data_IF_627486580321
#
_entry.id   IF_627486580321
#
_cell.length_a   1.000
_cell.length_b   1.000
_cell.length_c   1.000
_cell.angle_alpha   90.00
_cell.angle_beta   90.00
_cell.angle_gamma   90.00
#
_symmetry.space_group_name_H-M   'P 1'
#
loop_
_entity.id
_entity.type
_entity.pdbx_description
1 polymer ?
#
# COMPACT_ATOMS: atom_id res chain seq x y z
N UNK A 1 -63.40 -19.28 -58.88
CA UNK A 1 -62.65 -19.27 -58.13
C UNK A 1 -62.24 -17.65 -57.00
N UNK A 2 -62.21 -18.19 -56.16
CA UNK A 2 -62.08 -17.03 -54.54
C UNK A 2 -60.85 -17.68 -53.85
N UNK A 3 -60.05 -16.90 -53.87
CA UNK A 3 -58.67 -17.28 -52.89
C UNK A 3 -58.80 -16.47 -51.35
N UNK A 4 -58.80 -16.95 -50.80
CA UNK A 4 -58.66 -16.50 -49.28
C UNK A 4 -56.94 -15.81 -48.72
N UNK A 5 -57.38 -14.65 -48.60
CA UNK A 5 -56.19 -14.38 -48.14
C UNK A 5 -55.86 -14.78 -46.27
N UNK A 6 -55.25 -15.60 -45.77
CA UNK A 6 -54.79 -15.72 -44.52
C UNK A 6 -54.16 -14.70 -44.20
N UNK A 7 -54.53 -13.56 -42.71
CA UNK A 7 -53.73 -12.82 -42.35
C UNK A 7 -53.43 -13.10 -40.78
N UNK A 8 -52.25 -13.33 -40.58
CA UNK A 8 -51.71 -14.01 -39.60
C UNK A 8 -51.22 -12.61 -38.62
N UNK A 9 -51.48 -12.73 -37.63
CA UNK A 9 -51.33 -11.45 -36.64
C UNK A 9 -50.01 -12.24 -35.80
N UNK A 10 -49.22 -10.87 -35.91
CA UNK A 10 -47.98 -11.32 -35.04
C UNK A 10 -48.04 -10.96 -33.58
N UNK A 11 -48.15 -11.45 -32.63
CA UNK A 11 -48.38 -10.64 -31.10
C UNK A 11 -47.18 -10.49 -30.96
N UNK A 12 -47.12 -9.27 -30.56
CA UNK A 12 -45.33 -9.34 -29.67
C UNK A 12 -45.81 -9.01 -28.47
N UNK A 13 -44.81 -10.24 -27.86
CA UNK A 13 -45.09 -9.96 -26.39
C UNK A 13 -43.86 -9.00 -25.76
N UNK A 14 -43.80 -8.37 -25.40
CA UNK A 14 -43.36 -7.58 -24.64
C UNK A 14 -43.08 -8.06 -23.43
N UNK A 15 -42.08 -8.55 -23.07
CA UNK A 15 -41.39 -8.80 -21.59
C UNK A 15 -41.21 -7.69 -20.63
N UNK A 16 -41.56 -7.20 -19.61
CA UNK A 16 -40.87 -6.29 -18.55
C UNK A 16 -39.52 -7.01 -18.50
N UNK A 17 -39.24 -5.30 -18.67
CA UNK A 17 -37.79 -5.43 -18.52
C UNK A 17 -37.79 -4.99 -16.48
N UNK A 18 -37.44 -6.10 -15.90
CA UNK A 18 -37.10 -6.08 -14.85
C UNK A 18 -35.86 -4.86 -14.71
N UNK A 19 -35.84 -3.88 -14.18
CA UNK A 19 -35.20 -2.67 -13.81
C UNK A 19 -33.82 -3.69 -13.02
N UNK A 20 -32.74 -4.01 -12.77
CA UNK A 20 -31.44 -4.47 -12.31
C UNK A 20 -31.83 -3.53 -11.01
N UNK A 21 -32.39 -3.30 -9.70
CA UNK A 21 -31.77 -2.55 -8.58
C UNK A 21 -30.52 -2.58 -8.68
N UNK A 22 -29.58 -1.57 -8.87
CA UNK A 22 -28.59 -1.27 -8.13
C UNK A 22 -28.57 -0.91 -6.66
N UNK A 23 -28.48 -2.02 -6.21
CA UNK A 23 -28.36 -2.34 -4.46
C UNK A 23 -27.00 -1.54 -4.36
N UNK A 24 -27.64 -0.15 -4.04
CA UNK A 24 -26.51 0.40 -2.93
C UNK A 24 -25.81 -0.38 -2.12
N UNK A 25 -24.22 -0.54 -2.37
CA UNK A 25 -23.53 -1.07 -1.28
C UNK A 25 -24.12 -0.79 0.20
N UNK A 26 -24.13 -1.97 0.62
CA UNK A 26 -24.35 -1.33 2.52
C UNK A 26 -23.06 -1.05 2.78
N UNK A 27 -23.56 -0.04 3.75
CA UNK A 27 -22.42 1.14 4.17
C UNK A 27 -21.15 -0.26 5.11
N UNK A 28 -19.72 -0.39 4.77
CA UNK A 28 -18.84 -0.95 5.29
C UNK A 28 -19.16 -1.36 6.63
N UNK A 29 -19.09 -2.29 7.21
CA UNK A 29 -19.24 -2.44 8.18
C UNK A 29 -18.40 -1.86 9.53
N UNK A 30 -18.92 -0.88 10.56
CA UNK A 30 -17.82 -0.07 11.36
C UNK A 30 -16.69 -1.22 11.57
N UNK A 31 -15.51 -0.40 10.98
CA UNK A 31 -13.91 -1.74 11.65
C UNK A 31 -13.74 -1.52 12.79
N UNK A 32 -13.16 -2.67 13.41
CA UNK A 32 -13.35 -3.36 14.80
C UNK A 32 -12.11 -1.95 15.54
N UNK A 33 -12.41 -1.39 16.78
CA UNK A 33 -11.46 -0.85 17.56
C UNK A 33 -10.57 -1.71 17.83
N UNK A 34 -9.34 -0.82 18.34
CA UNK A 34 -8.25 -1.29 18.84
C UNK A 34 -8.36 -2.45 19.44
N UNK A 35 -8.88 -2.47 20.93
CA UNK A 35 -8.96 -3.69 21.50
C UNK A 35 -9.44 -4.61 21.14
N UNK A 36 -10.56 -5.08 19.60
CA UNK A 36 -10.94 -6.21 19.19
C UNK A 36 -10.03 -6.81 18.45
N UNK A 37 -9.41 -5.74 17.39
CA UNK A 37 -8.75 -6.17 16.75
C UNK A 37 -7.52 -6.48 17.13
N UNK A 38 -6.64 -6.58 18.40
CA UNK A 38 -5.48 -6.77 19.30
C UNK A 38 -6.19 -8.33 19.55
N UNK A 39 -7.43 -8.27 20.29
CA UNK A 39 -7.99 -9.96 21.25
C UNK A 39 -8.55 -10.82 19.62
N UNK A 40 -8.87 -10.43 18.74
CA UNK A 40 -8.95 -10.85 17.49
C UNK A 40 -7.66 -11.49 17.11
N UNK A 41 -6.45 -10.76 16.84
CA UNK A 41 -5.20 -11.29 16.33
C UNK A 41 -4.14 -12.15 17.39
N UNK A 42 -4.78 -11.84 18.73
CA UNK A 42 -4.26 -12.58 19.93
C UNK A 42 -4.66 -14.34 20.21
N UNK A 43 -6.06 -14.46 19.09
CA UNK A 43 -6.32 -15.90 18.92
C UNK A 43 -5.37 -16.92 18.09
N UNK A 44 -4.77 -15.77 17.07
CA UNK A 44 -4.21 -16.20 15.81
C UNK A 44 -3.21 -16.68 16.09
N UNK A 45 -2.15 -15.53 17.03
CA UNK A 45 -1.15 -15.08 16.66
C UNK A 45 -0.33 -14.94 18.04
N UNK A 46 0.71 -14.63 17.97
CA UNK A 46 1.72 -14.01 18.91
C UNK A 46 1.94 -12.65 18.48
N UNK A 47 1.29 -11.38 19.06
CA UNK A 47 1.35 -9.99 18.89
C UNK A 47 2.29 -9.49 19.96
N UNK A 48 3.35 -8.47 19.53
CA UNK A 48 4.02 -7.73 20.28
C UNK A 48 3.31 -6.24 19.76
N UNK A 49 3.03 -5.21 21.09
CA UNK A 49 2.72 -4.03 21.24
C UNK A 49 4.09 -3.10 21.49
N UNK A 50 4.02 -1.77 20.83
CA UNK A 50 4.64 -1.06 21.36
C UNK A 50 3.85 0.11 21.88
N UNK A 51 4.13 1.05 23.19
CA UNK A 51 2.63 1.95 23.37
C UNK A 51 3.66 3.36 23.81
N UNK A 52 3.45 4.45 23.20
CA UNK A 52 4.20 5.56 23.95
C UNK A 52 3.51 6.29 25.01
N UNK A 53 3.64 7.04 25.47
CA UNK A 53 3.85 7.63 26.86
C UNK A 53 2.09 8.29 27.28
N UNK A 54 1.66 8.56 26.27
CA UNK A 54 0.40 9.38 26.05
C UNK A 54 -0.79 8.08 25.71
N UNK A 55 -0.65 6.66 25.50
CA UNK A 55 -1.08 5.56 25.40
C UNK A 55 -1.84 5.45 24.11
N UNK A 56 -0.64 6.20 22.95
CA UNK A 56 -1.10 5.84 21.62
C UNK A 56 -0.20 4.16 21.18
N UNK A 57 -0.37 3.36 20.56
CA UNK A 57 -0.41 1.84 20.21
C UNK A 57 -0.51 1.36 18.99
N UNK A 58 0.65 0.69 18.96
CA UNK A 58 1.21 0.15 17.53
C UNK A 58 1.85 -1.79 17.59
N UNK A 59 0.72 -2.42 16.85
CA UNK A 59 0.77 -3.64 16.96
C UNK A 59 1.67 -4.25 16.12
N UNK A 60 2.34 -5.50 16.65
CA UNK A 60 2.93 -5.88 15.25
C UNK A 60 2.85 -7.74 15.48
N UNK A 61 2.71 -8.13 14.40
CA UNK A 61 2.84 -9.81 14.60
C UNK A 61 3.88 -10.40 13.21
N UNK A 62 5.04 -10.95 14.33
CA UNK A 62 5.93 -11.51 14.01
C UNK A 62 5.89 -12.81 13.04
N UNK A 63 4.63 -13.64 13.30
CA UNK A 63 4.19 -14.53 12.61
C UNK A 63 4.03 -14.58 10.72
N UNK A 64 3.21 -12.90 11.05
CA UNK A 64 2.48 -13.02 9.67
C UNK A 64 4.12 -11.99 8.83
N UNK A 65 4.98 -12.46 8.65
CA UNK A 65 5.95 -11.61 8.21
C UNK A 65 6.47 -10.49 8.81
N UNK A 66 5.92 -9.96 10.36
CA UNK A 66 6.55 -9.23 10.98
C UNK A 66 6.10 -8.07 10.67
N UNK A 67 4.54 -8.09 10.09
CA UNK A 67 3.82 -6.69 9.56
C UNK A 67 3.71 -5.71 11.09
N UNK A 68 3.18 -4.77 10.76
CA UNK A 68 2.33 -3.60 11.68
C UNK A 68 1.03 -3.90 10.95
N UNK A 69 0.30 -4.85 11.92
CA UNK A 69 -1.00 -5.12 11.62
C UNK A 69 -1.96 -3.61 11.95
N UNK A 70 -1.85 -3.41 13.02
CA UNK A 70 -2.67 -2.01 13.00
C UNK A 70 -1.70 -1.03 14.26
N UNK A 71 -2.11 0.17 14.55
CA UNK A 71 -2.35 1.29 15.55
C UNK A 71 -3.36 2.10 15.82
N UNK A 72 -3.29 2.76 16.97
CA UNK A 72 -4.52 3.35 17.44
C UNK A 72 -3.84 4.84 17.95
N UNK A 73 -4.41 5.99 17.97
CA UNK A 73 -3.83 7.04 19.04
C UNK A 73 -4.73 7.39 20.31
N UNK A 74 -4.16 7.36 21.21
CA UNK A 74 -4.31 7.26 22.70
C UNK A 74 -5.95 6.62 22.59
N UNK A 75 -5.82 5.51 23.64
CA UNK A 75 -7.00 5.38 24.08
C UNK A 75 -7.41 3.50 23.91
N UNK A 76 -7.79 2.42 24.98
CA UNK A 76 -7.59 1.63 24.74
C UNK A 76 -9.07 1.35 23.98
N UNK A 77 -9.73 1.95 23.16
CA UNK A 77 -10.71 1.61 22.49
C UNK A 77 -11.18 3.18 21.42
N UNK A 78 -9.87 3.05 20.95
CA UNK A 78 -9.61 3.52 19.61
C UNK A 78 -9.56 2.62 18.47
N UNK A 79 -9.76 3.69 17.45
CA UNK A 79 -9.84 3.33 16.27
C UNK A 79 -8.78 2.21 16.07
N UNK A 80 -8.65 1.09 15.08
CA UNK A 80 -7.94 0.52 14.71
C UNK A 80 -7.58 1.25 13.40
N UNK A 81 -6.42 1.59 12.90
CA UNK A 81 -5.86 2.31 11.63
C UNK A 81 -5.94 1.35 10.53
N UNK A 82 -5.29 0.16 10.94
CA UNK A 82 -5.09 -0.84 10.00
C UNK A 82 -6.16 -1.87 9.47
N UNK A 83 -6.10 -2.52 8.06
CA UNK A 83 -7.46 -2.94 7.36
C UNK A 83 -7.00 -4.82 8.12
N UNK A 84 -7.77 -5.17 8.62
CA UNK A 84 -7.65 -6.67 8.64
C UNK A 84 -8.79 -7.38 8.09
N UNK A 85 -8.31 -8.15 7.54
CA UNK A 85 -8.87 -9.52 6.76
C UNK A 85 -9.42 -10.36 7.96
N UNK A 86 -10.34 -10.15 8.58
CA UNK A 86 -10.91 -10.89 9.45
C UNK A 86 -11.34 -12.26 9.24
N UNK A 87 -12.16 -12.29 7.76
CA UNK A 87 -12.39 -13.86 6.76
C UNK A 87 -11.77 -14.64 6.46
N UNK A 88 -10.20 -14.12 6.10
CA UNK A 88 -9.34 -14.71 5.69
C UNK A 88 -7.89 -15.41 6.90
N UNK A 89 -8.20 -14.95 8.23
CA UNK A 89 -7.62 -15.70 9.27
C UNK A 89 -8.71 -16.60 9.64
N UNK A 90 -10.35 -16.55 9.84
CA UNK A 90 -11.04 -17.25 10.15
C UNK A 90 -11.19 -18.96 9.51
N UNK A 91 -10.60 -18.42 8.04
CA UNK A 91 -10.68 -20.23 7.29
C UNK A 91 -9.15 -20.80 7.36
N UNK A 92 -8.47 -20.06 8.31
CA UNK A 92 -7.25 -21.12 8.68
C UNK A 92 -6.56 -21.41 7.96
N UNK A 93 -6.37 -21.05 6.47
CA UNK A 93 -5.76 -21.05 5.24
C UNK A 93 -4.63 -20.65 4.42
N UNK A 94 -4.25 -21.12 3.79
CA UNK A 94 -3.10 -20.07 2.80
C UNK A 94 -3.84 -20.39 2.12
N UNK A 95 -3.42 -19.02 0.72
CA UNK A 95 -3.69 -18.91 -0.60
C UNK A 95 -2.83 -18.74 -1.23
N UNK A 96 -1.87 -19.56 -2.13
CA UNK A 96 -0.75 -19.66 -2.96
C UNK A 96 -0.45 -18.37 -3.65
N UNK A 97 -1.55 -17.49 -4.35
CA UNK A 97 -1.95 -15.88 -4.72
C UNK A 97 -1.32 -14.96 -3.58
N UNK A 98 -2.34 -15.04 -2.85
CA UNK A 98 -1.66 -14.41 -1.73
C UNK A 98 -2.25 -14.25 -0.60
N UNK A 99 -1.52 -14.79 0.67
CA UNK A 99 -2.35 -14.30 2.01
C UNK A 99 -2.82 -13.31 2.51
N UNK A 100 -3.87 -12.73 2.11
CA UNK A 100 -4.43 -11.10 2.01
C UNK A 100 -4.59 -11.47 3.98
N UNK A 101 -3.60 -11.10 5.01
CA UNK A 101 -4.13 -10.70 6.14
C UNK A 101 -4.45 -9.27 6.24
N UNK A 102 -4.14 -8.45 5.83
CA UNK A 102 -4.05 -7.13 5.81
C UNK A 102 -2.78 -6.29 6.54
N UNK A 103 -3.25 -5.33 7.40
CA UNK A 103 -1.92 -4.77 8.31
C UNK A 103 -1.64 -3.61 7.51
N UNK A 104 -1.57 -2.53 8.36
CA UNK A 104 -0.43 -0.75 8.39
C UNK A 104 0.54 -1.30 7.30
N UNK A 105 1.36 -1.78 7.83
CA UNK A 105 2.90 -1.96 6.98
C UNK A 105 3.19 -3.13 6.74
N UNK A 106 3.39 -3.90 5.61
CA UNK A 106 4.12 -5.27 5.67
C UNK A 106 5.50 -4.87 4.32
N UNK A 107 6.55 -5.65 4.34
CA UNK A 107 7.60 -6.13 3.64
C UNK A 107 7.74 -6.83 2.82
N UNK A 108 7.38 -6.27 1.52
CA UNK A 108 8.03 -7.32 0.59
C UNK A 108 9.41 -6.60 -0.95
N UNK A 109 9.43 -7.28 -1.77
CA UNK A 109 10.08 -6.81 -2.84
C UNK A 109 9.78 -7.16 -4.25
N UNK A 110 10.46 -6.22 -4.73
CA UNK A 110 10.02 -6.13 -6.06
C UNK A 110 10.96 -6.74 -7.38
N UNK A 111 11.10 -6.69 -8.45
CA UNK A 111 9.49 -6.30 -9.54
C UNK A 111 9.01 -7.61 -9.40
N UNK A 112 7.55 -6.74 -9.35
CA UNK A 112 6.39 -7.43 -9.99
C UNK A 112 6.22 -8.66 -11.28
N UNK A 113 6.40 -7.43 -11.97
CA UNK A 113 6.20 -7.58 -13.42
C UNK A 113 7.76 -7.67 -13.79
N UNK A 114 7.90 -7.88 -15.73
CA UNK A 114 8.84 -8.08 -16.48
C UNK A 114 9.91 -9.32 -16.35
N UNK A 115 10.19 -9.08 -16.81
CA UNK A 115 11.41 -10.47 -17.24
C UNK A 115 12.48 -10.59 -16.20
N UNK A 116 12.18 -9.95 -15.07
CA UNK A 116 13.16 -9.99 -13.25
C UNK A 116 12.30 -10.41 -12.68
N UNK A 117 10.52 -10.47 -12.69
CA UNK A 117 9.69 -10.84 -12.29
C UNK A 117 9.77 -11.75 -11.43
N UNK A 118 9.52 -11.23 -10.04
CA UNK A 118 9.68 -12.53 -8.64
C UNK A 118 8.56 -13.25 -8.14
N UNK A 119 7.10 -12.76 -8.86
CA UNK A 119 5.64 -13.22 -9.33
C UNK A 119 5.11 -13.73 -10.11
N UNK A 120 6.03 -13.96 -11.38
CA UNK A 120 5.75 -14.98 -12.24
C UNK A 120 6.75 -15.96 -12.68
N UNK A 121 6.29 -16.75 -13.07
CA UNK A 121 7.01 -18.43 -13.24
C UNK A 121 8.20 -17.67 -14.73
N UNK A 122 8.96 -18.67 -14.74
CA UNK A 122 9.21 -18.76 -16.32
C UNK A 122 8.20 -18.70 -17.60
N UNK A 123 8.45 -17.49 -18.63
CA UNK A 123 7.55 -17.78 -19.47
C UNK A 123 6.15 -17.67 -19.23
N UNK A 124 5.70 -17.36 -18.23
CA UNK A 124 4.34 -17.92 -17.85
C UNK A 124 4.05 -16.04 -18.54
N UNK A 125 2.24 -16.13 -18.83
CA UNK A 125 1.67 -15.11 -19.38
C UNK A 125 1.75 -14.39 -18.19
N UNK A 126 1.99 -12.76 -17.91
CA UNK A 126 1.93 -11.86 -16.80
C UNK A 126 0.68 -11.12 -16.89
N UNK A 127 -0.58 -11.88 -16.09
CA UNK A 127 -1.95 -11.52 -15.53
C UNK A 127 -2.20 -11.71 -14.41
N UNK A 128 -3.87 -12.14 -13.96
CA UNK A 128 -4.13 -12.87 -12.66
C UNK A 128 -3.83 -13.74 -11.77
N UNK A 129 -3.91 -14.67 -13.14
CA UNK A 129 -4.38 -16.16 -12.69
C UNK A 129 -3.03 -17.11 -12.61
N UNK A 130 -1.86 -15.91 -13.29
CA UNK A 130 -0.67 -16.63 -12.95
C UNK A 130 0.23 -16.33 -12.24
N UNK A 131 -0.42 -15.01 -11.38
CA UNK A 131 0.14 -13.85 -10.51
C UNK A 131 0.28 -14.89 -8.94
N UNK A 132 1.19 -14.82 -8.42
CA UNK A 132 1.45 -15.53 -7.59
C UNK A 132 2.78 -15.33 -6.92
N UNK A 133 2.33 -14.94 -5.28
CA UNK A 133 3.18 -14.20 -4.35
C UNK A 133 4.58 -15.14 -3.99
N UNK A 134 5.57 -14.95 -4.26
CA UNK A 134 6.80 -15.47 -3.89
C UNK A 134 6.47 -16.10 -2.21
N UNK A 135 6.43 -17.75 -2.01
CA UNK A 135 6.31 -18.12 -0.97
C UNK A 135 7.02 -17.61 0.29
N UNK A 136 8.44 -16.92 -0.04
CA UNK A 136 9.21 -16.20 0.92
C UNK A 136 8.48 -14.96 1.38
N UNK A 137 7.61 -14.53 0.19
CA UNK A 137 7.04 -13.40 0.71
C UNK A 137 5.70 -13.33 1.11
N UNK A 138 5.24 -14.60 1.04
CA UNK A 138 4.11 -14.81 0.85
C UNK A 138 2.92 -15.06 2.59
N UNK A 139 4.72 -16.01 3.27
CA UNK A 139 4.72 -17.15 4.36
C UNK A 139 5.80 -16.94 5.15
N UNK A 140 5.66 -17.13 6.28
CA UNK A 140 6.88 -17.27 7.61
C UNK A 140 7.45 -16.36 7.71
N UNK A 141 7.85 -16.79 9.35
CA UNK A 141 7.52 -15.50 11.03
C UNK A 141 8.99 -14.94 10.46
N UNK A 142 8.94 -13.77 10.98
CA UNK A 142 9.94 -13.09 11.12
C UNK A 142 10.62 -13.59 12.46
N UNK A 143 12.12 -13.53 13.32
CA UNK A 143 12.32 -14.09 14.17
C UNK A 143 12.83 -12.58 15.48
N UNK A 144 12.19 -12.30 16.46
CA UNK A 144 12.24 -11.28 17.17
C UNK A 144 13.81 -11.68 17.98
N UNK A 145 14.49 -10.21 17.67
CA UNK A 145 15.54 -9.79 17.99
C UNK A 145 15.59 -9.33 19.53
N UNK A 146 15.68 -10.13 20.60
CA UNK A 146 15.35 -9.44 22.29
C UNK A 146 16.85 -9.27 22.57
N UNK A 147 17.71 -8.92 21.72
CA UNK A 147 19.17 -9.02 22.34
C UNK A 147 19.63 -7.54 21.90
N UNK A 148 18.96 -6.80 21.39
CA UNK A 148 19.09 -5.35 20.52
C UNK A 148 18.78 -4.38 21.17
N UNK A 149 18.26 -4.27 23.19
CA UNK A 149 18.43 -3.71 24.14
C UNK A 149 17.83 -2.50 24.50
N UNK A 150 16.93 -1.86 22.99
CA UNK A 150 16.18 -0.74 23.09
C UNK A 150 14.35 -1.40 23.48
N UNK A 151 13.80 -0.76 24.77
CA UNK A 151 12.63 -1.66 24.70
C UNK A 151 11.47 -0.99 23.68
N UNK A 152 11.89 0.11 23.10
CA UNK A 152 10.84 1.06 22.32
C UNK A 152 10.81 0.71 20.79
N UNK A 153 11.46 -0.47 20.69
CA UNK A 153 12.09 -0.71 19.18
C UNK A 153 11.72 -2.36 18.97
N UNK A 154 10.96 -2.87 18.64
CA UNK A 154 10.98 -4.14 18.03
C UNK A 154 12.12 -4.44 16.67
N UNK A 155 12.75 -5.16 17.02
CA UNK A 155 14.13 -5.85 16.33
C UNK A 155 13.42 -7.35 15.41
N UNK A 156 13.09 -7.43 14.51
CA UNK A 156 12.63 -8.52 13.36
C UNK A 156 13.94 -8.67 12.71
N UNK A 157 14.58 -10.22 12.58
CA UNK A 157 14.93 -10.55 11.69
C UNK A 157 14.63 -12.03 10.26
N UNK A 158 15.12 -12.22 9.53
CA UNK A 158 15.02 -13.33 8.42
C UNK A 158 16.11 -13.85 7.59
N UNK A 159 16.32 -15.19 7.50
CA UNK A 159 16.86 -15.19 5.92
C UNK A 159 16.02 -15.84 4.98
N UNK A 160 16.35 -15.53 4.10
CA UNK A 160 14.92 -15.88 2.51
C UNK A 160 15.57 -15.67 1.66
N UNK A 161 15.26 -16.96 0.34
CA UNK A 161 16.01 -17.40 -0.77
C UNK A 161 14.81 -17.10 -1.39
N UNK A 162 14.67 -16.31 -2.96
CA UNK A 162 14.04 -15.99 -3.92
C UNK A 162 14.52 -15.98 -5.23
N UNK A 163 13.82 -16.08 -6.30
CA UNK A 163 14.34 -16.79 -7.40
C UNK A 163 13.30 -15.69 -8.40
N UNK A 164 13.90 -15.37 -9.33
CA UNK A 164 13.66 -14.49 -10.43
C UNK A 164 13.24 -15.17 -11.44
N UNK A 165 11.97 -14.49 -12.52
CA UNK A 165 11.56 -15.39 -13.77
C UNK A 165 12.81 -15.88 -15.10
N UNK A 166 14.08 -15.31 -14.62
CA UNK A 166 15.10 -15.02 -15.51
C UNK A 166 16.17 -16.39 -14.90
N UNK A 167 15.61 -16.83 -13.73
CA UNK A 167 16.36 -18.03 -13.08
C UNK A 167 17.67 -17.54 -12.13
N UNK A 168 17.51 -16.25 -11.76
CA UNK A 168 18.65 -15.49 -10.76
C UNK A 168 18.06 -15.86 -9.36
N UNK A 169 19.23 -16.76 -8.61
CA UNK A 169 18.79 -16.74 -7.34
C UNK A 169 19.04 -15.64 -6.17
N UNK A 170 18.51 -14.79 -5.38
CA UNK A 170 18.69 -13.84 -4.45
C UNK A 170 18.89 -14.91 -2.76
N UNK A 171 20.05 -14.58 -1.71
CA UNK A 171 19.95 -15.33 -0.06
C UNK A 171 19.99 -13.68 0.07
N UNK A 172 19.18 -13.60 0.95
CA UNK A 172 18.98 -12.18 1.90
C UNK A 172 18.66 -12.66 3.07
N UNK A 173 19.36 -11.82 3.68
CA UNK A 173 19.26 -11.74 5.51
C UNK A 173 18.34 -10.36 5.32
N UNK A 174 16.91 -10.30 5.94
CA UNK A 174 16.25 -9.21 5.70
C UNK A 174 16.31 -8.87 7.68
N UNK A 175 16.86 -7.37 8.03
CA UNK A 175 16.45 -7.08 9.03
C UNK A 175 15.06 -6.09 8.81
N UNK A 176 14.31 -5.73 10.18
CA UNK A 176 13.04 -4.82 9.97
C UNK A 176 13.01 -4.80 11.62
N UNK A 177 13.05 -2.87 11.56
CA UNK A 177 12.86 -2.56 12.95
C UNK A 177 11.63 -1.40 12.80
N UNK A 178 10.43 -2.05 14.28
CA UNK A 178 9.36 -1.15 14.07
C UNK A 178 9.87 0.06 15.66
N UNK A 179 9.36 0.52 15.49
CA UNK A 179 9.26 2.21 16.03
C UNK A 179 8.30 3.21 16.18
N UNK A 180 8.17 3.59 17.68
CA UNK A 180 7.24 4.83 17.78
C UNK A 180 7.52 5.55 17.68
N UNK A 181 6.62 6.53 16.84
CA UNK A 181 7.30 8.16 16.49
C UNK A 181 6.04 8.97 17.24
N UNK A 182 6.89 10.38 18.09
CA UNK A 182 6.02 11.06 18.56
C UNK A 182 6.28 12.17 17.76
N UNK A 183 5.16 13.54 18.32
CA UNK A 183 5.70 14.89 17.74
C UNK A 183 6.93 15.36 16.88
N UNK A 184 8.20 15.48 18.14
CA UNK A 184 9.11 15.90 17.53
C UNK A 184 9.82 15.33 16.09
N UNK A 185 9.30 14.02 16.14
CA UNK A 185 9.54 13.33 14.49
C UNK A 185 8.81 13.29 13.47
N UNK A 186 7.49 13.65 13.74
CA UNK A 186 6.65 14.32 13.08
C UNK A 186 6.90 16.35 12.55
N UNK A 187 7.27 16.55 13.18
CA UNK A 187 7.53 18.24 12.91
C UNK A 187 9.25 17.97 11.92
N UNK A 188 10.31 16.67 12.70
CA UNK A 188 11.55 16.51 11.65
C UNK A 188 11.52 16.45 10.49
N UNK A 189 10.19 15.89 9.84
CA UNK A 189 10.12 14.79 8.90
C UNK A 189 8.95 15.75 8.19
N UNK A 190 7.98 16.41 8.11
CA UNK A 190 6.88 17.38 7.93
C UNK A 190 7.26 18.73 7.99
N UNK A 191 8.41 19.35 8.65
CA UNK A 191 9.02 20.45 8.74
C UNK A 191 7.80 21.51 9.49
N UNK A 192 8.06 22.52 10.32
CA UNK A 192 8.01 23.23 11.61
C UNK A 192 6.53 23.97 11.29
N UNK A 193 6.37 24.14 10.11
CA UNK A 193 4.97 24.65 9.82
C UNK A 193 3.82 23.49 9.77
N UNK A 194 4.26 22.30 9.76
CA UNK A 194 3.62 21.04 10.05
C UNK A 194 3.36 20.70 11.47
N UNK A 195 4.53 20.81 12.07
CA UNK A 195 4.93 21.23 13.47
C UNK A 195 4.12 21.73 13.98
N UNK A 196 4.04 23.70 14.18
CA UNK A 196 3.10 24.31 14.80
C UNK A 196 2.01 24.11 14.33
N UNK A 197 1.09 23.74 12.95
CA UNK A 197 -0.12 22.98 12.99
C UNK A 197 -0.64 22.01 14.07
N UNK A 198 0.12 21.17 13.91
CA UNK A 198 -0.08 19.77 15.17
C UNK A 198 -0.17 20.43 16.23
N UNK A 199 0.51 21.42 16.91
CA UNK A 199 0.47 21.70 18.25
C UNK A 199 -0.61 22.67 18.38
N UNK A 200 -1.32 23.14 17.91
CA UNK A 200 -2.03 24.40 17.81
C UNK A 200 -3.95 23.71 17.92
N UNK A 201 -3.78 22.11 17.34
CA UNK A 201 -4.51 21.04 17.01
C UNK A 201 -4.90 20.53 18.09
N UNK A 202 -6.20 20.41 18.30
CA UNK A 202 -6.62 19.12 19.86
C UNK A 202 -6.62 17.79 19.03
N UNK A 203 -5.88 17.49 17.57
CA UNK A 203 -5.57 16.25 17.14
C UNK A 203 -4.74 15.27 17.89
N UNK A 204 -5.08 13.94 17.92
CA UNK A 204 -4.81 12.77 18.47
C UNK A 204 -4.05 12.34 17.67
N UNK A 205 -2.61 12.13 17.93
CA UNK A 205 -1.34 11.61 17.14
C UNK A 205 -0.82 10.12 17.61
N UNK A 206 -0.58 9.10 16.51
CA UNK A 206 0.30 8.00 16.44
C UNK A 206 1.00 7.98 15.53
N UNK A 207 2.63 7.86 15.56
CA UNK A 207 3.43 7.64 14.71
C UNK A 207 4.39 6.49 14.38
N UNK A 208 4.61 5.49 13.86
CA UNK A 208 5.58 4.68 13.81
C UNK A 208 6.09 4.86 12.85
N UNK A 209 7.47 4.10 12.42
CA UNK A 209 8.66 4.15 11.84
C UNK A 209 9.19 2.39 11.56
N UNK A 210 8.89 2.21 10.30
CA UNK A 210 9.94 0.67 9.83
C UNK A 210 10.61 0.69 9.08
N UNK A 211 11.89 0.45 9.40
CA UNK A 211 13.42 0.62 8.97
C UNK A 211 13.80 -0.91 8.06
N UNK A 212 13.23 -0.87 7.19
CA UNK A 212 13.51 -2.40 6.31
C UNK A 212 15.19 -2.60 5.64
N UNK A 213 16.12 -3.26 6.06
CA UNK A 213 17.28 -3.45 5.40
C UNK A 213 17.78 -5.19 4.86
N UNK A 214 17.86 -5.21 3.57
CA UNK A 214 18.20 -6.39 3.21
C UNK A 214 19.66 -6.06 2.98
N UNK A 215 20.23 -7.01 3.34
CA UNK A 215 21.84 -7.32 3.28
C UNK A 215 21.82 -8.78 2.59
N UNK A 216 23.03 -8.86 0.91
CA UNK A 216 22.77 -9.72 -0.06
C UNK A 216 24.03 -10.58 0.73
N UNK A 217 23.71 -11.96 0.94
CA UNK A 217 23.97 -13.29 1.34
C UNK A 217 24.40 -14.20 0.45
N UNK A 218 24.06 -13.85 -0.63
CA UNK A 218 24.04 -14.63 -2.23
C UNK A 218 25.29 -14.06 -3.15
N UNK A 219 25.48 -14.06 -4.06
CA UNK A 219 26.22 -13.76 -5.36
C UNK A 219 25.85 -12.36 -5.74
N UNK A 220 26.83 -11.43 -6.30
CA UNK A 220 26.18 -10.00 -6.45
C UNK A 220 25.36 -10.13 -7.23
N UNK A 221 24.62 -9.16 -6.80
CA UNK A 221 23.56 -8.35 -8.18
C UNK A 221 23.74 -7.59 -9.46
N UNK A 222 23.71 -7.75 -9.88
CA UNK A 222 23.91 -7.02 -11.42
C UNK A 222 22.22 -6.99 -11.95
N UNK A 223 22.39 -5.45 -12.91
CA UNK A 223 21.21 -5.13 -13.90
C UNK A 223 21.16 -5.87 -15.03
N UNK A 224 21.78 -6.86 -15.54
CA UNK A 224 21.78 -7.79 -16.57
C UNK A 224 21.24 -9.53 -15.99
N UNK A 225 21.17 -9.50 -14.34
CA UNK A 225 20.52 -10.40 -14.36
C UNK A 225 19.44 -10.32 -13.14
N UNK A 226 19.02 -9.17 -12.77
CA UNK A 226 17.76 -8.56 -12.67
C UNK A 226 18.32 -8.10 -11.00
N UNK A 227 17.74 -7.29 -10.33
CA UNK A 227 17.91 -6.91 -9.17
C UNK A 227 16.44 -6.72 -8.29
N UNK A 228 16.32 -6.64 -7.47
CA UNK A 228 15.36 -6.41 -6.02
C UNK A 228 15.39 -5.29 -5.24
N UNK A 229 14.41 -4.54 -5.28
CA UNK A 229 13.95 -3.36 -4.27
C UNK A 229 13.10 -3.94 -3.47
N UNK A 230 13.31 -3.35 -2.28
CA UNK A 230 12.23 -2.86 -1.08
C UNK A 230 10.91 -2.39 -1.40
N UNK A 231 9.97 -3.17 -0.94
CA UNK A 231 8.63 -2.27 -1.40
C UNK A 231 7.44 -2.45 -0.09
N UNK A 232 7.69 -0.85 0.55
CA UNK A 232 7.05 -1.47 2.10
C UNK A 232 5.78 -0.89 1.28
N UNK A 233 4.25 -1.60 2.01
CA UNK A 233 3.01 -1.87 2.00
C UNK A 233 1.99 -1.52 2.92
N UNK A 234 0.93 -0.49 2.75
CA UNK A 234 -0.03 -0.18 4.02
C UNK A 234 -1.47 -0.44 3.34
N UNK A 235 -2.03 -1.40 3.71
CA UNK A 235 -3.65 -1.69 3.59
C UNK A 235 -4.32 -1.15 4.64
N UNK A 236 -5.22 0.26 4.63
CA UNK A 236 -6.27 1.05 5.18
C UNK A 236 -7.40 0.52 5.02
N UNK A 237 -8.51 0.79 5.78
CA UNK A 237 -9.71 0.72 5.70
C UNK A 237 -10.44 2.43 5.37
N UNK A 238 -10.96 1.69 4.15
CA UNK A 238 -11.28 3.06 3.41
C UNK A 238 -12.48 3.77 3.80
N UNK A 239 -12.88 5.32 3.60
CA UNK A 239 -14.29 5.81 3.76
C UNK A 239 -14.84 5.81 2.44
N UNK A 240 -15.93 6.24 2.10
CA UNK A 240 -17.00 6.20 0.81
C UNK A 240 -16.15 7.75 0.04
N UNK A 241 -15.62 8.54 0.96
CA UNK A 241 -14.88 9.48 0.59
C UNK A 241 -13.66 9.82 0.91
N UNK A 242 -13.24 8.66 1.20
CA UNK A 242 -11.59 8.77 1.33
C UNK A 242 -10.56 9.16 0.39
N UNK A 243 -9.96 10.37 0.58
CA UNK A 243 -9.22 11.00 -0.78
C UNK A 243 -7.49 10.80 -0.33
N UNK A 244 -7.22 10.30 -1.32
CA UNK A 244 -5.62 9.78 -1.38
C UNK A 244 -5.01 11.13 -1.88
N UNK A 245 -3.71 11.91 -1.39
CA UNK A 245 -3.05 12.86 -1.63
C UNK A 245 -1.58 12.68 -1.99
N UNK A 246 -0.87 13.00 -2.81
CA UNK A 246 0.09 12.94 -3.57
C UNK A 246 0.87 14.19 -4.02
N UNK A 247 1.85 14.76 -3.15
CA UNK A 247 1.81 16.11 -4.14
C UNK A 247 3.54 15.29 -5.22
N UNK A 248 3.49 16.56 -6.18
CA UNK A 248 4.64 15.69 -6.97
C UNK A 248 5.24 17.01 -7.74
N UNK A 249 6.15 16.85 -8.16
CA UNK A 249 7.10 18.15 -8.87
C UNK A 249 6.57 18.40 -10.07
N UNK A 250 6.10 19.43 -10.23
CA UNK A 250 5.74 20.04 -11.29
C UNK A 250 6.79 20.92 -12.24
N UNK A 251 6.37 20.42 -13.80
CA UNK A 251 7.44 20.89 -14.71
C UNK A 251 6.77 20.14 -16.21
N UNK A 252 7.28 20.10 -17.16
CA UNK A 252 7.31 20.17 -18.16
C UNK A 252 7.31 18.76 -18.89
N UNK A 253 6.45 18.23 -19.11
CA UNK A 253 6.30 16.48 -19.41
C UNK A 253 7.52 15.94 -20.40
N UNK A 254 8.03 16.49 -21.20
CA UNK A 254 8.91 16.63 -22.03
C UNK A 254 10.07 16.54 -21.00
N UNK A 255 10.32 16.86 -19.79
CA UNK A 255 11.24 16.70 -19.16
C UNK A 255 11.47 15.78 -17.74
N UNK A 256 10.44 15.88 -17.53
CA UNK A 256 9.97 14.90 -16.32
C UNK A 256 9.07 13.45 -16.34
N UNK A 257 8.75 13.31 -17.56
CA UNK A 257 7.72 12.63 -17.85
C UNK A 257 6.19 12.57 -17.72
N UNK A 258 5.58 11.98 -17.50
CA UNK A 258 3.94 12.12 -17.25
C UNK A 258 3.96 12.31 -15.59
N UNK A 259 2.97 13.29 -15.36
CA UNK A 259 2.62 13.53 -14.04
C UNK A 259 2.20 12.24 -13.10
N UNK A 260 1.62 11.58 -13.59
CA UNK A 260 0.74 10.01 -13.14
C UNK A 260 1.06 8.91 -13.85
N UNK A 261 1.47 7.78 -13.61
CA UNK A 261 0.84 6.10 -14.09
C UNK A 261 -0.59 5.36 -13.68
N UNK A 262 -1.52 5.58 -14.22
CA UNK A 262 -2.63 5.52 -14.14
C UNK A 262 -3.29 4.30 -14.97
N UNK A 263 -2.79 3.66 -15.76
CA UNK A 263 -3.22 2.29 -16.82
C UNK A 263 -2.69 0.93 -16.32
N UNK A 264 -2.40 0.80 -14.36
CA UNK A 264 -2.08 -0.70 -14.38
C UNK A 264 -2.93 -1.63 -14.76
N UNK A 265 -4.39 -1.40 -14.32
CA UNK A 265 -5.73 -2.11 -14.32
C UNK A 265 -6.72 -1.10 -15.61
N UNK A 266 -6.40 -1.06 -16.59
CA UNK A 266 -6.81 -0.12 -17.14
C UNK A 266 -7.32 1.77 -16.64
N UNK A 267 -7.99 2.25 -17.31
CA UNK A 267 -8.19 3.48 -17.15
C UNK A 267 -9.00 4.02 -16.04
N UNK A 268 -8.58 4.67 -15.04
CA UNK A 268 -9.21 5.06 -14.24
C UNK A 268 -9.42 6.39 -14.39
N UNK A 269 -10.94 6.32 -14.46
CA UNK A 269 -12.61 7.94 -14.26
C UNK A 269 -11.70 9.17 -13.83
N UNK A 270 -12.40 10.02 -14.39
CA UNK A 270 -11.86 11.62 -14.22
C UNK A 270 -12.25 11.74 -12.88
N UNK A 271 -13.76 11.14 -12.30
CA UNK A 271 -14.36 11.61 -10.72
C UNK A 271 -13.20 10.61 -9.40
N UNK A 272 -12.87 9.75 -10.26
CA UNK A 272 -11.96 8.83 -9.64
C UNK A 272 -10.02 9.94 -9.12
N UNK A 273 -9.35 10.11 -10.20
CA UNK A 273 -8.04 10.84 -10.22
C UNK A 273 -8.53 12.53 -10.77
N UNK A 274 -7.76 13.18 -9.66
CA UNK A 274 -7.48 14.30 -10.46
C UNK A 274 -6.29 14.96 -10.26
N UNK A 275 -5.92 15.70 -11.27
CA UNK A 275 -4.90 15.79 -11.31
C UNK A 275 -4.40 17.67 -11.85
N UNK A 276 -3.95 17.90 -10.10
CA UNK A 276 -3.49 19.79 -9.93
C UNK A 276 -2.40 20.09 -10.87
N UNK A 277 -1.74 21.28 -10.24
CA UNK A 277 -0.82 22.09 -10.43
C UNK A 277 0.51 21.72 -9.64
N UNK A 278 0.24 20.56 -8.25
CA UNK A 278 1.58 19.72 -7.78
C UNK A 278 0.81 18.82 -6.68
N UNK A 279 -0.40 18.80 -7.12
CA UNK A 279 -0.90 17.44 -6.41
C UNK A 279 -2.16 16.88 -7.22
N UNK A 280 -2.26 14.91 -6.68
CA UNK A 280 -2.61 14.49 -7.60
C UNK A 280 -3.74 14.14 -5.86
N UNK A 281 -5.56 13.67 -6.48
CA UNK A 281 -6.26 13.76 -5.74
C UNK A 281 -6.25 12.34 -6.34
N UNK A 282 -6.26 11.36 -5.59
CA UNK A 282 -7.27 9.89 -5.60
C UNK A 282 -8.45 9.34 -4.88
N UNK A 283 -9.06 8.71 -5.19
CA UNK A 283 -10.32 8.26 -4.39
C UNK A 283 -10.13 6.90 -3.83
N UNK A 284 -9.91 6.69 -2.59
CA UNK A 284 -9.46 5.49 -2.67
C UNK A 284 -10.93 5.13 -1.35
N UNK A 285 -11.44 4.44 -1.91
CA UNK A 285 -12.92 4.12 -1.40
C UNK A 285 -13.09 2.84 -1.40
N UNK A 286 -12.33 1.61 -1.80
CA UNK A 286 -12.39 0.37 -1.38
C UNK A 286 -13.38 -0.39 -2.80
N UNK A 287 -13.61 0.45 -4.15
CA UNK A 287 -14.83 -0.06 -4.87
C UNK A 287 -14.70 -0.04 -5.60
N UNK A 288 -13.45 0.49 -6.45
CA UNK A 288 -13.11 0.17 -7.71
C UNK A 288 -11.32 -0.23 -8.09
N UNK A 289 -11.47 -1.40 -8.47
CA UNK A 289 -9.55 -1.59 -8.47
C UNK A 289 -8.99 -0.74 -9.72
N UNK A 290 -7.65 -0.26 -9.26
CA UNK A 290 -6.95 0.80 -10.13
C UNK A 290 -5.92 1.10 -8.81
N UNK A 291 -4.62 1.01 -9.77
CA UNK A 291 -3.33 1.64 -9.32
C UNK A 291 -2.90 2.82 -9.94
N UNK A 292 -2.04 3.59 -8.90
CA UNK A 292 -1.46 4.87 -9.57
C UNK A 292 0.08 5.28 -9.22
N UNK A 293 0.78 5.47 -9.86
CA UNK A 293 2.52 4.79 -9.94
C UNK A 293 2.61 6.61 -10.20
N UNK A 294 3.56 6.82 -9.42
CA UNK A 294 4.70 8.14 -9.69
C UNK A 294 6.06 7.94 -9.46
N UNK A 295 6.36 8.72 -10.98
CA UNK A 295 8.12 8.10 -11.06
C UNK A 295 8.72 8.68 -10.20
N UNK A 296 10.40 8.37 -10.34
CA UNK A 296 11.66 8.72 -9.64
C UNK A 296 11.76 10.54 -10.14
N UNK A 297 11.23 10.74 -11.23
CA UNK A 297 11.40 12.36 -11.75
C UNK A 297 10.37 13.29 -11.25
N UNK A 298 9.13 12.34 -10.80
CA UNK A 298 7.73 13.51 -9.99
C UNK A 298 7.76 13.35 -8.74
N UNK A 299 8.59 12.24 -8.26
CA UNK A 299 8.43 12.07 -6.77
C UNK A 299 8.70 12.99 -6.11
N UNK A 300 7.75 13.12 -4.39
CA UNK A 300 8.19 13.90 -3.62
C UNK A 300 8.04 12.38 -2.37
N UNK A 301 8.91 12.57 -1.12
CA UNK A 301 8.72 11.54 -0.26
C UNK A 301 8.18 11.64 0.31
N UNK A 302 6.52 12.26 0.57
CA UNK A 302 5.32 12.43 0.84
C UNK A 302 4.30 12.07 0.61
N UNK A 303 3.39 11.62 1.19
CA UNK A 303 2.23 11.16 0.66
C UNK A 303 1.01 10.88 2.11
N UNK A 304 -0.44 10.96 1.42
CA UNK A 304 -1.24 10.73 2.46
C UNK A 304 -2.63 10.81 2.02
N UNK A 305 -3.58 10.52 3.06
CA UNK A 305 -5.29 10.23 2.60
C UNK A 305 -5.77 10.63 3.76
N UNK A 306 -6.89 11.32 3.61
CA UNK A 306 -7.96 12.00 4.22
C UNK A 306 -9.60 11.29 4.06
N UNK A 307 -9.97 11.21 5.22
CA UNK A 307 -11.39 11.03 5.44
C UNK A 307 -11.89 12.70 6.60
N UNK A 308 -12.50 13.32 5.67
CA UNK A 308 -12.98 14.12 6.51
C UNK A 308 -13.92 14.03 7.08
N UNK A 309 -14.99 12.62 6.73
CA UNK A 309 -16.41 12.05 7.48
C UNK A 309 -15.87 11.08 8.72
N UNK A 310 -14.91 10.66 9.07
CA UNK A 310 -14.53 9.74 10.34
C UNK A 310 -13.59 10.57 10.88
N UNK A 311 -13.00 12.23 10.36
CA UNK A 311 -12.09 12.45 11.27
C UNK A 311 -10.72 12.22 11.07
N UNK A 312 -10.71 11.95 10.07
CA UNK A 312 -8.76 11.23 10.00
C UNK A 312 -8.06 10.95 8.53
N UNK A 313 -6.83 11.33 9.53
CA UNK A 313 -5.62 11.88 8.55
C UNK A 313 -4.76 10.58 8.89
N UNK A 314 -4.36 9.58 7.57
CA UNK A 314 -2.73 9.31 7.31
C UNK A 314 -2.12 9.81 6.57
N UNK A 315 -0.75 10.22 7.00
CA UNK A 315 0.57 10.63 6.18
C UNK A 315 1.51 9.44 6.90
N UNK A 316 2.65 9.39 5.30
CA UNK A 316 3.85 9.13 4.48
C UNK A 316 4.85 9.93 4.87
N UNK A 317 5.96 9.53 5.16
CA UNK A 317 7.19 9.77 4.70
C UNK A 317 8.02 8.89 4.63
N UNK A 318 8.78 8.65 3.45
CA UNK A 318 9.33 7.67 3.06
C UNK A 318 10.72 8.10 2.55
N UNK A 319 11.98 7.12 2.94
CA UNK A 319 13.24 7.58 2.31
C UNK A 319 13.55 7.71 1.07
N UNK A 320 13.69 9.06 0.22
CA UNK A 320 14.03 9.27 -0.98
C UNK A 320 15.69 9.69 -0.88
N UNK A 321 16.63 9.19 -2.39
CA UNK A 321 17.60 9.40 -2.18
C UNK A 321 18.27 11.02 -2.56
N UNK A 322 18.80 11.77 -2.26
CA UNK A 322 19.38 13.12 -2.53
C UNK A 322 18.88 13.87 -4.21
N UNK A 323 18.95 12.48 -4.90
CA UNK A 323 18.38 12.43 -6.48
C UNK A 323 18.48 10.89 -6.98
N UNK A 324 16.80 11.55 -6.91
CA UNK A 324 15.88 9.89 -7.14
C UNK A 324 16.32 9.46 -8.30
N UNK A 325 15.83 10.70 -9.69
CA UNK A 325 16.02 10.57 -10.54
C UNK A 325 16.77 10.33 -11.60
N UNK A 326 18.41 9.55 -10.53
CA UNK A 326 19.51 9.18 -11.13
C UNK A 326 19.43 7.91 -10.89
N UNK A 327 18.94 7.37 -9.67
CA UNK A 327 18.53 6.36 -9.30
C UNK A 327 18.19 5.25 -10.33
N UNK A 328 18.27 3.50 -10.14
CA UNK A 328 17.50 2.54 -10.87
C UNK A 328 16.20 2.36 -9.76
N UNK A 329 15.15 2.53 -10.36
CA UNK A 329 13.80 1.92 -9.51
C UNK A 329 13.18 0.54 -10.72
N UNK A 330 12.20 -0.25 -9.85
CA UNK A 330 11.96 -1.44 -10.64
C UNK A 330 11.04 -1.14 -11.22
N UNK A 331 10.62 -1.27 -12.50
CA UNK A 331 9.28 -1.04 -13.43
C UNK A 331 8.73 -2.55 -12.86
N UNK A 332 7.16 -2.21 -11.98
CA UNK A 332 6.39 -3.14 -11.84
C UNK A 332 5.54 -3.44 -12.83
N UNK A 333 5.58 -3.09 -14.04
CA UNK A 333 4.24 -2.78 -15.19
C UNK A 333 4.55 -4.46 -15.44
N UNK A 334 3.08 -5.29 -15.76
CA UNK A 334 2.88 -6.57 -16.27
C UNK A 334 3.31 -6.12 -17.57
N UNK A 335 4.52 -6.18 -18.26
CA UNK A 335 4.74 -6.26 -19.61
C UNK A 335 6.00 -6.94 -19.83
N UNK A 336 6.03 -7.55 -20.58
CA UNK A 336 6.75 -8.65 -21.09
C UNK A 336 7.54 -8.82 -22.77
N UNK A 337 8.47 -8.12 -23.04
CA UNK A 337 9.57 -7.78 -22.47
C UNK A 337 9.25 -6.49 -21.97
N UNK A 338 9.72 -5.78 -20.90
CA UNK A 338 10.17 -4.82 -20.59
C UNK A 338 11.38 -3.32 -21.09
N UNK A 339 11.09 -2.68 -21.65
CA UNK A 339 12.23 -2.20 -22.53
C UNK A 339 13.30 -1.02 -21.44
N UNK A 340 12.52 -0.68 -20.92
CA UNK A 340 13.52 0.08 -19.33
C UNK A 340 12.76 -0.39 -18.17
N UNK A 341 13.53 -1.58 -18.36
CA UNK A 341 13.39 -2.29 -16.68
C UNK A 341 13.87 -1.61 -15.28
N UNK A 342 14.12 -0.90 -15.13
CA UNK A 342 14.98 0.17 -13.91
C UNK A 342 14.24 1.70 -13.95
N UNK A 343 12.93 1.90 -15.21
CA UNK A 343 12.77 3.39 -15.08
C UNK A 343 11.34 2.79 -14.14
N UNK A 344 11.21 2.62 -13.15
CA UNK A 344 9.71 2.61 -12.42
C UNK A 344 9.30 3.79 -11.60
N UNK A 345 8.50 3.43 -10.50
CA UNK A 345 7.30 4.12 -9.60
C UNK A 345 8.46 3.71 -8.59
N UNK A 346 8.22 5.02 -7.63
CA UNK A 346 9.11 5.05 -6.72
C UNK A 346 7.61 5.66 -5.14
N UNK A 347 6.61 5.49 -5.48
CA UNK A 347 5.66 5.74 -4.78
C UNK A 347 3.95 5.32 -5.92
N UNK A 348 3.67 4.12 -5.27
CA UNK A 348 1.97 3.50 -5.24
C UNK A 348 0.81 4.19 -4.54
N UNK A 349 -0.30 3.85 -5.53
CA UNK A 349 -1.44 3.99 -4.56
C UNK A 349 -2.40 2.59 -5.42
N UNK A 350 -2.88 1.77 -4.61
CA UNK A 350 -3.63 0.69 -4.97
C UNK A 350 -5.19 1.40 -4.67
N UNK A 351 -6.36 1.07 -4.88
CA UNK A 351 -7.46 0.88 -4.79
C UNK A 351 -8.10 -0.11 -5.03
N UNK A 352 -8.76 -0.85 -4.10
CA UNK A 352 -9.30 -1.94 -4.17
C UNK A 352 -10.79 -2.05 -4.80
N UNK A 353 -11.25 -2.97 -4.98
CA UNK A 353 -12.74 -3.21 -5.80
C UNK A 353 -12.58 -4.72 -7.05
N UNK A 354 -13.57 -4.65 -7.52
CA UNK A 354 -14.01 -6.68 -8.45
C UNK A 354 -12.80 -6.36 -9.52
N UNK A 355 -12.08 -6.85 -10.21
CA UNK A 355 -11.09 -7.27 -10.91
C UNK A 355 -12.00 -7.30 -12.09
N UNK A 356 -13.21 -7.99 -12.33
CA UNK A 356 -14.24 -7.86 -13.06
C UNK A 356 -15.39 -8.25 -12.84
N UNK A 357 -16.60 -8.04 -13.41
CA UNK A 357 -18.02 -8.15 -13.37
C UNK A 357 -17.97 -9.68 -12.94
N UNK A 358 -18.76 -9.81 -11.58
CA UNK A 358 -19.33 -10.92 -10.87
C UNK A 358 -18.24 -11.44 -10.04
N UNK A 359 -16.87 -11.14 -9.87
CA UNK A 359 -15.23 -11.45 -9.16
C UNK A 359 -15.19 -10.84 -8.08
N UNK A 360 -15.16 -11.33 -6.75
CA UNK A 360 -14.98 -10.42 -5.52
C UNK A 360 -14.02 -9.90 -5.55
N UNK A 361 -14.02 -8.64 -4.67
CA UNK A 361 -12.34 -7.46 -4.54
C UNK A 361 -12.38 -8.24 -3.76
N UNK A 362 -10.66 -8.00 -3.22
CA UNK A 362 -9.44 -8.77 -2.30
C UNK A 362 -10.26 -8.26 -0.92
N UNK A 363 -10.97 -7.76 -0.50
CA UNK A 363 -11.52 -6.91 0.63
C UNK A 363 -11.63 -5.92 0.66
N UNK A 364 -11.97 -4.51 0.08
CA UNK A 364 -12.30 -3.35 0.03
C UNK A 364 -11.01 -2.57 1.17
N UNK A 365 -9.91 -2.26 0.31
CA UNK A 365 -9.01 -1.18 0.74
C UNK A 365 -8.39 0.10 0.04
N UNK A 366 -7.39 0.34 0.86
CA UNK A 366 -6.66 1.05 0.14
C UNK A 366 -5.19 1.30 0.64
N UNK A 367 -3.87 1.02 -0.53
CA UNK A 367 -2.64 1.03 -0.15
C UNK A 367 -2.27 2.52 -0.09
N UNK A 368 -0.76 2.53 0.24
CA UNK A 368 0.00 3.62 -0.11
C UNK A 368 1.43 2.80 -0.10
N UNK A 369 2.36 2.80 -1.07
CA UNK A 369 2.75 2.29 -1.72
C UNK A 369 4.50 2.88 -1.69
N UNK A 370 5.52 2.78 -0.95
CA UNK A 370 6.80 3.54 -0.90
C UNK A 370 7.94 2.21 -1.62
N UNK A 371 8.75 2.39 -2.46
CA UNK A 371 9.89 1.34 -3.51
C UNK A 371 11.61 2.77 -2.34
N UNK A 372 12.14 1.37 -2.66
CA UNK A 372 13.40 1.87 -2.63
C UNK A 372 14.04 1.88 -4.64
N UNK A 373 15.24 2.36 -4.33
CA UNK A 373 16.14 2.34 -4.95
C UNK A 373 16.58 0.56 -5.01
N UNK A 374 16.47 -0.13 -6.94
CA UNK A 374 17.18 -1.53 -6.83
C UNK A 374 18.41 -1.24 -6.67
N UNK A 375 17.95 -2.63 -5.84
CA UNK A 375 19.78 -3.07 -5.00
C UNK A 375 20.20 -3.97 -5.86
N UNK A 376 21.86 -3.07 -6.10
CA UNK A 376 23.02 -3.05 -6.81
C UNK A 376 23.68 -3.72 -5.97
N UNK A 377 23.88 -5.03 -4.92
CA UNK A 377 24.63 -5.19 -4.04
C UNK A 377 25.69 -6.26 -3.95
N UNK A 378 27.06 -6.14 -3.84
CA UNK A 378 27.69 -6.87 -3.85
C UNK A 378 27.58 -8.22 -2.22
N UNK A 379 28.17 -9.34 -1.99
CA UNK A 379 28.03 -10.08 -0.98
C UNK A 379 28.06 -9.15 -0.02
N UNK A 380 27.49 -9.34 1.07
CA UNK A 380 27.98 -8.24 2.28
C UNK A 380 27.24 -7.19 2.33
N UNK A 381 26.56 -6.19 1.38
CA UNK A 381 26.59 -5.40 1.72
C UNK A 381 25.06 -5.01 1.79
N UNK A 382 24.79 -3.99 2.03
CA UNK A 382 23.21 -3.99 2.48
C UNK A 382 22.50 -2.66 2.13
N UNK A 383 21.27 -2.37 1.57
CA UNK A 383 19.90 -1.42 1.27
C UNK A 383 19.59 -1.31 2.10
N UNK A 384 18.82 0.10 2.63
CA UNK A 384 17.50 0.46 3.83
C UNK A 384 16.82 1.44 3.04
N UNK A 385 15.05 0.95 3.61
CA UNK A 385 14.45 1.89 3.30
C UNK A 385 13.87 1.82 4.42
N UNK A 386 13.01 3.41 4.50
CA UNK A 386 12.44 3.62 5.95
C UNK A 386 11.01 4.04 5.12
N UNK A 387 10.14 3.63 6.01
CA UNK A 387 8.88 4.19 5.77
C UNK A 387 8.01 4.94 7.39
N UNK A 388 8.03 5.60 7.24
CA UNK A 388 6.99 6.60 8.92
C UNK A 388 5.84 6.76 8.35
N UNK A 389 4.74 6.27 9.10
CA UNK A 389 3.62 6.84 8.93
C UNK A 389 2.65 6.94 10.20
N UNK A 390 1.82 8.09 10.16
CA UNK A 390 1.62 8.79 10.91
C UNK A 390 -0.23 8.76 11.03
N UNK A 391 -0.66 8.49 12.09
CA UNK A 391 -2.40 8.76 11.88
C UNK A 391 -2.76 9.62 12.80
N UNK A 392 -4.18 10.42 12.54
CA UNK A 392 -4.61 11.72 13.20
C UNK A 392 -5.89 11.69 13.27
N UNK A 393 -6.21 11.83 14.24
CA UNK A 393 -8.01 11.79 14.52
C UNK A 393 -8.25 12.99 14.97
N UNK A 394 -9.72 13.65 13.98
CA UNK A 394 -10.00 14.97 15.16
C UNK A 394 -10.62 16.11 13.92
N UNK A 395 -10.68 17.05 14.50
CA UNK A 395 -11.76 17.74 13.35
C UNK A 395 -11.23 17.89 12.22
N UNK A 396 -12.24 17.82 11.44
CA UNK A 396 -11.64 17.80 9.73
C UNK A 396 -11.18 19.22 9.17
N UNK A 397 -11.40 19.96 9.47
CA UNK A 397 -10.78 21.61 9.16
C UNK A 397 -9.80 21.66 9.35
N UNK A 398 -9.42 21.11 10.94
CA UNK A 398 -7.73 20.83 11.22
C UNK A 398 -7.28 19.96 10.83
N UNK A 399 -7.71 18.86 10.55
CA UNK A 399 -7.07 17.69 9.73
C UNK A 399 -6.89 18.15 8.32
N UNK A 400 -7.07 18.89 7.46
CA UNK A 400 -6.81 19.23 6.44
C UNK A 400 -6.21 20.75 6.52
N UNK A 401 -6.03 21.09 7.17
CA UNK A 401 -5.09 22.47 7.42
C UNK A 401 -3.72 21.97 7.85
N UNK A 402 -3.84 20.94 8.65
CA UNK A 402 -2.36 19.67 8.63
C UNK A 402 -2.23 19.46 7.09
N UNK A 403 -3.06 18.78 6.80
CA UNK A 403 -2.42 18.04 5.85
C UNK A 403 -2.01 18.42 4.59
N UNK A 404 -2.85 19.76 4.43
CA UNK A 404 -2.04 20.77 3.63
C UNK A 404 -0.23 21.65 3.78
N UNK A 405 0.22 21.70 4.95
CA UNK A 405 1.50 21.90 6.11
C UNK A 405 1.93 20.69 5.24
N UNK A 406 1.53 19.46 6.28
CA UNK A 406 2.63 18.77 6.16
C UNK A 406 3.01 18.29 4.31
N UNK A 407 1.86 17.70 3.67
CA UNK A 407 2.31 18.08 2.52
C UNK A 407 3.15 18.75 1.38
N UNK A 408 2.83 20.12 2.42
CA UNK A 408 3.38 21.36 1.32
C UNK A 408 2.74 21.12 0.09
N UNK A 409 1.36 21.78 -0.11
CA UNK A 409 0.24 21.93 -0.80
C UNK A 409 -0.70 22.87 -0.76
N UNK A 410 -1.15 23.90 -1.68
CA UNK A 410 -2.42 25.09 -0.80
C UNK A 410 -3.11 24.82 -0.83
N UNK A 411 -3.75 23.82 -1.82
CA UNK A 411 -5.27 22.86 -1.99
C UNK A 411 -5.69 21.38 -2.29
N UNK A 412 -6.39 20.66 -2.20
CA UNK A 412 -6.71 19.57 -2.50
C UNK A 412 -7.90 19.24 -2.56
#
# INVERSE_FOLDING_TARGET
>A
MRFAASIWTLAVWLAPMHALDARASEPAEPGMNYSQARDFLAKHTKVLELTNKNGGKVLVCPQYQGRVMTSTCPGREGRSFGWINQSFFEQGKTDAHFNNYGGEERFWLGPEGGQFSLWFAPDAKQDLDHWLTPPALNEGAFEVDSSAGDPNVIHLTRRMQLENSSGTRFDLEVKRNVRLLGAEQFGKLFGDDARKALDRSALKLIGYETENTIINRGAPMTKEKGLVAIWSLGQFPPGPQTQIIIPFKPGKQSKLGPIVKSDYFGSVPPDRLKVGTDVIQFLGDGNFRSKIGISQQRVRNVAGAIDRSRGVLTLVHFTLPEDPARRPYLNNAWDLPQREPYVGDVFNSYNDGPPAPGKPALGGFFDLESLSPAAELATGQSLSHVKSTFHLEGDAAALEALAKSALGVKQF
#
